data_IF_949354570923
#
_entry.id   IF_949354570923
#
_cell.length_a   1.000
_cell.length_b   1.000
_cell.length_c   1.000
_cell.angle_alpha   90.00
_cell.angle_beta   90.00
_cell.angle_gamma   90.00
#
_symmetry.space_group_name_H-M   'P 1'
#
loop_
_entity.id
_entity.type
_entity.pdbx_description
1 polymer ?
#
# COMPACT_ATOMS: atom_id res chain seq x y z
N UNK A 1 30.34 -15.04 -3.75
CA UNK A 1 30.16 -16.19 -4.03
C UNK A 1 29.55 -17.46 -3.43
N UNK A 2 28.65 -17.51 -2.88
CA UNK A 2 28.01 -18.62 -2.28
C UNK A 2 29.25 -19.57 -2.04
N UNK A 3 29.55 -20.00 -0.53
CA UNK A 3 30.50 -20.97 -0.56
C UNK A 3 29.79 -22.63 -1.06
N UNK A 4 31.38 -23.22 -2.01
CA UNK A 4 31.07 -24.40 -2.37
C UNK A 4 31.15 -25.09 -0.80
N UNK A 5 29.92 -25.36 -0.72
CA UNK A 5 29.81 -26.67 0.43
C UNK A 5 30.17 -27.98 0.16
N UNK A 6 31.36 -28.99 0.21
CA UNK A 6 31.86 -30.35 0.44
C UNK A 6 30.98 -30.75 1.23
N UNK A 7 29.77 -31.68 1.03
CA UNK A 7 29.51 -32.62 2.03
C UNK A 7 29.82 -33.63 1.87
N UNK A 8 30.01 -35.00 2.37
CA UNK A 8 30.89 -36.01 2.98
C UNK A 8 29.84 -36.92 2.89
N UNK A 9 29.29 -37.52 2.18
CA UNK A 9 28.26 -38.64 2.75
C UNK A 9 28.36 -40.10 2.69
N UNK A 10 28.90 -40.81 3.38
CA UNK A 10 29.42 -42.35 3.18
C UNK A 10 30.37 -42.35 2.40
N UNK A 11 31.90 -41.60 2.21
CA UNK A 11 32.64 -41.50 1.20
C UNK A 11 32.52 -40.47 -0.01
N UNK A 12 31.56 -40.13 -0.44
CA UNK A 12 31.55 -39.40 -1.53
C UNK A 12 30.96 -38.14 -1.43
N UNK A 13 31.81 -37.23 -1.62
CA UNK A 13 32.27 -35.56 -1.42
C UNK A 13 31.19 -35.13 -2.76
N UNK A 14 30.09 -34.48 -1.77
CA UNK A 14 28.85 -33.76 -2.84
C UNK A 14 29.60 -32.80 -2.59
N UNK A 15 30.17 -31.77 -3.84
CA UNK A 15 30.35 -30.66 -3.76
C UNK A 15 28.87 -29.79 -4.52
N UNK A 16 28.60 -29.24 -4.23
CA UNK A 16 27.12 -28.03 -4.10
C UNK A 16 27.71 -26.79 -3.83
N UNK A 17 26.91 -25.74 -4.20
CA UNK A 17 26.37 -24.73 -3.48
C UNK A 17 25.21 -24.65 -2.24
N UNK A 18 25.43 -24.23 -1.31
CA UNK A 18 24.65 -24.32 -0.28
C UNK A 18 23.36 -23.69 -0.86
N UNK A 19 21.94 -24.34 -0.17
CA UNK A 19 20.75 -23.60 -0.07
C UNK A 19 20.69 -23.51 0.86
N UNK A 20 20.77 -22.96 1.47
CA UNK A 20 20.06 -22.30 2.89
C UNK A 20 19.01 -23.43 3.35
N UNK A 21 19.17 -23.97 4.17
CA UNK A 21 18.24 -25.25 4.83
C UNK A 21 16.62 -24.92 5.12
N UNK A 22 16.76 -23.63 5.57
CA UNK A 22 15.36 -22.67 6.28
C UNK A 22 14.31 -22.66 4.70
N UNK A 23 15.30 -22.36 3.47
CA UNK A 23 14.48 -22.16 2.42
C UNK A 23 13.90 -23.07 1.96
N UNK A 24 14.58 -24.73 1.96
CA UNK A 24 14.58 -26.53 1.97
C UNK A 24 13.37 -26.52 2.68
N UNK A 25 13.44 -26.62 3.66
CA UNK A 25 12.38 -27.01 4.43
C UNK A 25 11.06 -26.26 4.28
N UNK A 26 10.83 -24.76 3.86
CA UNK A 26 9.66 -24.19 3.59
C UNK A 26 8.99 -23.52 4.68
N UNK A 27 10.23 -23.57 5.86
CA UNK A 27 9.70 -23.00 7.20
C UNK A 27 10.48 -21.38 7.44
N UNK A 28 11.07 -21.24 6.73
CA UNK A 28 11.99 -19.61 6.74
C UNK A 28 9.90 -18.74 6.34
N UNK A 29 9.96 -17.94 7.03
CA UNK A 29 8.89 -16.48 6.40
C UNK A 29 9.58 -16.03 5.02
N UNK A 30 8.99 -16.11 3.61
CA UNK A 30 9.88 -15.68 2.94
C UNK A 30 9.58 -13.48 3.42
N UNK A 31 11.03 -13.22 2.97
CA UNK A 31 10.57 -11.66 3.00
C UNK A 31 11.84 -11.41 1.94
N UNK A 32 10.59 -10.84 0.50
CA UNK A 32 11.41 -9.69 -0.86
C UNK A 32 12.32 -8.79 -0.05
N UNK A 33 12.11 -8.13 1.03
CA UNK A 33 12.77 -6.92 1.34
C UNK A 33 14.37 -7.60 2.19
N UNK A 34 14.45 -8.36 2.87
CA UNK A 34 15.26 -8.92 3.51
C UNK A 34 16.23 -9.52 2.55
N UNK A 35 15.29 -10.25 1.28
CA UNK A 35 16.20 -10.93 0.70
C UNK A 35 16.90 -9.85 -0.24
N UNK A 36 16.19 -8.29 -0.53
CA UNK A 36 17.01 -7.72 -1.70
C UNK A 36 18.12 -6.69 -0.77
N UNK A 37 17.79 -6.16 0.49
CA UNK A 37 19.05 -5.89 1.39
C UNK A 37 19.57 -6.92 1.78
N UNK A 38 19.78 -8.09 1.42
CA UNK A 38 21.15 -9.21 1.96
C UNK A 38 21.97 -9.13 0.36
N UNK A 39 21.43 -9.65 -0.48
CA UNK A 39 21.94 -9.68 -1.66
C UNK A 39 22.23 -8.57 -2.84
N UNK A 40 21.35 -7.24 -2.47
CA UNK A 40 21.43 -6.49 -3.74
C UNK A 40 23.20 -6.22 -4.12
N UNK A 41 24.08 -6.24 -3.36
CA UNK A 41 25.65 -6.01 -3.58
C UNK A 41 26.57 -6.93 -3.48
N UNK A 42 25.70 -8.66 -4.03
CA UNK A 42 26.19 -9.63 -4.46
C UNK A 42 26.17 -9.45 -5.86
N UNK A 43 27.28 -9.94 -6.79
CA UNK A 43 27.16 -10.05 -8.56
C UNK A 43 26.02 -11.03 -8.48
N UNK A 44 25.23 -10.57 -9.64
CA UNK A 44 23.79 -10.87 -10.39
C UNK A 44 24.00 -12.40 -10.26
N UNK A 45 24.69 -13.16 -10.50
CA UNK A 45 24.43 -14.49 -10.60
C UNK A 45 24.72 -15.37 -9.45
N UNK A 46 25.29 -14.49 -8.08
CA UNK A 46 24.80 -15.03 -6.71
C UNK A 46 23.49 -14.43 -6.18
N UNK A 47 23.13 -13.45 -6.28
CA UNK A 47 21.77 -13.18 -5.99
C UNK A 47 20.59 -14.09 -6.11
N UNK A 48 19.21 -13.51 -5.25
CA UNK A 48 18.32 -14.35 -5.76
C UNK A 48 17.13 -13.60 -6.63
N UNK A 49 16.22 -14.59 -6.83
CA UNK A 49 15.32 -13.91 -8.02
C UNK A 49 14.91 -12.92 -7.32
N UNK A 50 14.32 -12.66 -6.29
CA UNK A 50 13.51 -11.46 -5.25
C UNK A 50 14.41 -10.48 -5.81
N UNK A 51 15.99 -10.56 -5.18
CA UNK A 51 17.12 -9.65 -5.29
C UNK A 51 17.26 -8.66 -6.53
N UNK A 52 17.30 -10.43 -7.44
CA UNK A 52 17.65 -9.83 -8.79
C UNK A 52 16.44 -8.56 -9.57
N UNK A 53 15.03 -9.14 -9.22
CA UNK A 53 13.68 -8.21 -9.50
C UNK A 53 13.62 -7.15 -8.77
N UNK A 54 13.75 -7.35 -7.79
CA UNK A 54 13.98 -5.45 -6.88
C UNK A 54 15.15 -4.44 -7.49
N UNK A 55 16.34 -5.21 -7.73
CA UNK A 55 17.40 -4.20 -8.00
C UNK A 55 17.53 -3.94 -9.40
N UNK A 56 16.87 -4.61 -10.61
CA UNK A 56 16.36 -4.47 -11.84
C UNK A 56 15.21 -3.45 -11.94
N UNK A 57 14.27 -3.10 -10.83
CA UNK A 57 13.24 -2.27 -10.56
C UNK A 57 14.06 -0.49 -9.87
N UNK A 58 14.90 -1.00 -9.45
CA UNK A 58 15.73 0.04 -8.81
C UNK A 58 16.62 0.78 -9.83
N UNK A 59 16.87 0.45 -10.93
CA UNK A 59 18.10 0.18 -11.80
C UNK A 59 17.27 1.00 -12.67
N UNK A 60 16.33 0.65 -12.95
CA UNK A 60 15.13 0.49 -14.18
C UNK A 60 14.56 2.43 -13.70
N UNK A 61 13.91 2.56 -12.04
CA UNK A 61 13.67 4.18 -11.87
C UNK A 61 14.71 4.93 -12.13
N UNK A 62 16.00 4.60 -11.52
CA UNK A 62 17.27 5.47 -11.67
C UNK A 62 17.37 5.69 -13.31
N UNK A 63 17.55 4.83 -13.79
CA UNK A 63 17.78 4.82 -15.21
C UNK A 63 16.70 5.99 -16.16
N UNK A 64 15.55 5.75 -15.75
CA UNK A 64 14.35 6.28 -16.01
C UNK A 64 14.58 8.16 -15.45
N UNK A 65 15.06 8.07 -14.02
CA UNK A 65 14.67 9.51 -13.01
C UNK A 65 16.16 10.16 -13.09
N UNK A 66 17.07 9.73 -13.46
CA UNK A 66 18.80 10.63 -13.48
C UNK A 66 19.59 10.05 -14.77
N UNK A 67 19.48 9.50 -15.61
CA UNK A 67 19.88 9.06 -17.39
C UNK A 67 21.24 8.66 -16.53
N UNK A 68 21.75 7.74 -15.44
CA UNK A 68 22.92 7.41 -15.22
C UNK A 68 23.40 6.39 -16.41
N UNK A 69 24.50 6.25 -17.65
CA UNK A 69 24.79 5.52 -18.33
C UNK A 69 24.81 3.87 -17.67
N UNK A 70 25.22 4.04 -15.92
CA UNK A 70 25.85 3.02 -15.03
C UNK A 70 24.22 2.07 -15.05
N UNK A 71 23.43 3.26 -14.26
CA UNK A 71 22.59 2.29 -14.10
C UNK A 71 21.69 1.10 -15.12
N UNK A 72 21.64 2.22 -16.67
CA UNK A 72 21.45 1.65 -17.32
C UNK A 72 22.00 0.01 -18.14
N UNK A 73 23.23 0.30 -17.84
CA UNK A 73 24.07 -0.91 -18.01
C UNK A 73 24.07 -1.93 -17.01
N UNK A 74 23.81 -1.82 -15.72
CA UNK A 74 22.93 -2.33 -14.51
C UNK A 74 21.89 -3.10 -14.62
N UNK A 75 20.54 -2.26 -15.41
CA UNK A 75 19.40 -3.00 -15.86
C UNK A 75 19.95 -4.33 -17.03
N UNK A 76 20.51 -4.06 -17.81
CA UNK A 76 20.57 -4.87 -18.63
C UNK A 76 21.61 -5.97 -18.05
N UNK A 77 22.50 -5.72 -17.46
CA UNK A 77 22.95 -7.04 -17.18
C UNK A 77 21.92 -7.82 -16.39
N UNK A 78 21.38 -7.49 -15.01
CA UNK A 78 20.03 -8.07 -14.29
C UNK A 78 19.19 -8.89 -15.23
N UNK A 79 18.65 -8.08 -16.63
CA UNK A 79 17.53 -8.04 -17.02
C UNK A 79 18.12 -9.65 -17.91
N UNK A 80 19.77 -9.69 -18.40
CA UNK A 80 19.93 -11.08 -19.12
C UNK A 80 20.34 -12.08 -18.19
N UNK A 81 20.51 -11.70 -16.72
CA UNK A 81 20.61 -12.40 -15.77
C UNK A 81 19.44 -13.52 -15.40
N UNK A 82 18.09 -12.87 -15.20
CA UNK A 82 17.05 -13.40 -15.35
C UNK A 82 16.46 -14.52 -16.09
N UNK A 83 16.53 -13.58 -17.85
CA UNK A 83 16.93 -14.26 -18.70
C UNK A 83 17.29 -15.79 -18.91
N UNK A 84 18.74 -16.06 -18.38
CA UNK A 84 19.89 -17.18 -18.29
C UNK A 84 19.02 -17.89 -17.09
N UNK A 85 18.44 -17.59 -16.48
CA UNK A 85 17.52 -18.11 -14.99
C UNK A 85 16.03 -18.51 -15.84
N UNK A 86 15.68 -18.74 -16.96
CA UNK A 86 14.43 -19.05 -17.39
C UNK A 86 13.57 -18.30 -16.80
N UNK A 87 13.89 -17.48 -16.40
CA UNK A 87 12.98 -16.38 -15.82
C UNK A 87 11.94 -15.82 -17.31
N UNK A 88 10.84 -15.72 -17.80
CA UNK A 88 10.26 -15.03 -18.72
C UNK A 88 10.46 -13.35 -18.51
N UNK A 89 11.63 -13.03 -18.34
CA UNK A 89 11.34 -11.47 -18.09
C UNK A 89 10.75 -10.21 -18.70
N UNK A 90 10.87 -10.77 -19.93
CA UNK A 90 9.79 -9.89 -20.76
C UNK A 90 8.18 -9.58 -20.47
N UNK A 91 7.54 -10.96 -19.86
CA UNK A 91 6.36 -10.86 -19.57
C UNK A 91 6.34 -10.35 -18.66
N UNK A 92 7.12 -10.49 -17.48
CA UNK A 92 7.12 -10.50 -15.97
C UNK A 92 7.34 -8.39 -15.96
N UNK A 93 8.06 -8.11 -16.98
CA UNK A 93 8.20 -6.72 -17.16
C UNK A 93 6.56 -5.87 -17.57
N UNK A 94 6.20 -6.51 -18.52
CA UNK A 94 4.74 -6.47 -18.87
C UNK A 94 3.19 -6.53 -18.08
N UNK A 95 3.92 -7.63 -17.22
CA UNK A 95 3.25 -7.79 -15.48
C UNK A 95 3.00 -6.50 -14.73
N UNK A 96 4.35 -6.34 -14.28
CA UNK A 96 4.90 -5.46 -13.03
C UNK A 96 5.87 -4.40 -13.71
N UNK A 97 6.35 -4.52 -13.83
CA UNK A 97 7.31 -3.20 -13.94
C UNK A 97 7.32 -2.13 -14.70
N UNK A 98 6.41 -2.48 -15.98
CA UNK A 98 5.93 -1.29 -16.92
C UNK A 98 4.81 -0.47 -16.15
N UNK A 99 4.26 -0.72 -15.39
CA UNK A 99 3.44 0.37 -14.59
C UNK A 99 4.47 0.89 -13.58
N UNK A 100 5.58 0.60 -12.79
CA UNK A 100 6.50 0.76 -12.22
C UNK A 100 7.14 2.13 -12.91
N UNK A 101 7.42 2.08 -14.19
CA UNK A 101 7.92 3.01 -15.22
C UNK A 101 7.14 3.92 -15.57
N UNK A 102 5.28 3.67 -16.18
CA UNK A 102 4.69 5.09 -15.74
C UNK A 102 4.65 5.69 -14.81
N UNK A 103 4.75 5.44 -13.51
CA UNK A 103 4.31 6.29 -12.60
C UNK A 103 5.73 7.03 -12.39
N UNK A 104 7.25 6.44 -12.63
CA UNK A 104 7.94 6.90 -12.51
C UNK A 104 8.20 8.43 -13.83
N UNK A 105 7.76 8.28 -15.08
CA UNK A 105 7.34 8.56 -15.82
C UNK A 105 6.42 9.68 -15.92
N UNK A 106 5.28 9.70 -14.92
CA UNK A 106 4.50 10.62 -14.46
C UNK A 106 5.41 11.27 -13.45
N UNK A 107 5.62 10.92 -12.52
CA UNK A 107 6.59 11.59 -11.59
C UNK A 107 7.65 12.61 -12.13
N UNK A 108 8.58 12.24 -12.96
CA UNK A 108 9.32 13.14 -13.24
C UNK A 108 8.73 14.28 -14.65
N UNK A 109 7.58 14.27 -14.85
CA UNK A 109 6.77 14.92 -15.92
C UNK A 109 6.59 15.98 -15.16
N UNK A 110 5.90 15.80 -14.04
CA UNK A 110 5.24 16.70 -12.95
C UNK A 110 6.47 17.31 -12.30
N UNK A 111 7.48 16.91 -12.19
CA UNK A 111 8.80 17.73 -11.40
C UNK A 111 8.96 18.78 -11.10
N UNK A 112 9.02 19.43 -12.36
CA UNK A 112 9.52 20.42 -12.48
C UNK A 112 8.19 21.45 -11.89
N UNK A 113 7.05 21.06 -12.18
CA UNK A 113 5.63 22.36 -11.33
C UNK A 113 5.91 22.04 -10.20
N UNK A 114 6.03 20.66 -9.28
CA UNK A 114 6.49 20.46 -7.92
C UNK A 114 7.30 21.72 -7.29
N UNK A 115 9.05 21.88 -8.08
CA UNK A 115 9.75 22.34 -7.65
C UNK A 115 9.46 24.03 -8.06
N UNK A 116 8.55 24.20 -8.95
CA UNK A 116 8.11 25.88 -9.18
C UNK A 116 7.31 26.37 -8.25
N UNK A 117 6.82 25.62 -7.59
CA UNK A 117 5.53 25.48 -6.43
C UNK A 117 6.00 25.15 -4.86
N UNK A 118 7.49 25.29 -4.63
CA UNK A 118 8.15 25.16 -3.52
C UNK A 118 7.72 23.99 -2.70
N UNK A 119 7.11 22.97 -3.43
CA UNK A 119 6.95 21.85 -2.51
C UNK A 119 8.25 20.77 -2.46
N UNK A 120 9.59 20.82 -3.16
CA UNK A 120 10.14 19.84 -3.49
C UNK A 120 11.68 20.82 -4.04
N UNK A 121 12.84 20.53 -3.14
CA UNK A 121 14.11 21.04 -3.01
C UNK A 121 14.36 21.47 -4.41
N UNK A 122 15.23 22.18 -4.88
CA UNK A 122 15.93 22.67 -6.32
C UNK A 122 16.79 21.59 -6.80
N UNK A 123 17.43 21.15 -5.84
CA UNK A 123 18.39 20.11 -5.49
C UNK A 123 18.22 18.97 -6.39
N UNK A 124 17.09 18.71 -6.25
CA UNK A 124 16.35 17.48 -7.02
C UNK A 124 16.43 17.64 -8.72
N UNK A 125 16.34 18.48 -9.18
CA UNK A 125 16.68 18.68 -10.25
C UNK A 125 17.73 19.21 -10.74
N UNK A 126 18.65 19.10 -9.65
CA UNK A 126 19.97 19.83 -10.18
C UNK A 126 20.72 18.35 -10.61
N UNK A 127 20.38 17.05 -10.41
CA UNK A 127 20.57 15.97 -10.60
C UNK A 127 20.03 15.64 -12.07
N UNK A 128 19.30 16.02 -13.15
CA UNK A 128 18.77 16.10 -14.35
C UNK A 128 19.55 17.45 -14.94
N UNK A 129 20.50 17.18 -15.46
CA UNK A 129 21.36 18.44 -16.18
C UNK A 129 20.42 19.27 -17.24
N UNK A 130 20.58 20.34 -17.50
CA UNK A 130 20.41 20.98 -18.62
C UNK A 130 19.90 20.27 -20.42
N UNK A 131 20.19 19.21 -20.20
CA UNK A 131 20.55 18.32 -21.44
C UNK A 131 19.14 16.95 -21.24
N UNK A 132 18.28 17.53 -20.37
CA UNK A 132 17.24 16.76 -19.95
C UNK A 132 16.36 16.38 -21.15
N UNK A 133 16.34 16.41 -22.45
CA UNK A 133 15.44 15.91 -23.44
C UNK A 133 14.81 15.02 -23.33
N UNK A 134 14.52 14.33 -22.48
CA UNK A 134 13.74 13.29 -21.99
C UNK A 134 12.68 13.86 -21.50
N UNK A 135 13.40 14.32 -19.97
CA UNK A 135 11.97 15.13 -18.76
C UNK A 135 10.98 15.91 -19.72
N UNK A 136 11.84 16.76 -20.73
CA UNK A 136 11.23 17.70 -21.44
C UNK A 136 10.14 17.00 -22.74
N UNK A 137 10.27 16.49 -23.09
CA UNK A 137 9.62 15.24 -24.10
C UNK A 137 8.28 14.78 -23.48
N UNK A 138 8.46 14.46 -22.04
CA UNK A 138 7.26 13.83 -21.31
C UNK A 138 6.50 14.68 -20.66
N UNK A 139 7.17 16.34 -20.26
CA UNK A 139 6.17 17.52 -19.60
C UNK A 139 5.59 17.89 -21.13
N UNK A 140 6.02 17.86 -22.59
CA UNK A 140 5.23 18.12 -23.79
C UNK A 140 4.15 16.99 -23.94
N UNK A 141 4.36 15.93 -23.96
CA UNK A 141 3.51 14.76 -24.44
C UNK A 141 2.15 15.01 -22.79
N UNK A 142 2.68 15.30 -21.38
CA UNK A 142 1.86 15.67 -20.91
C UNK A 142 0.86 16.41 -20.80
N UNK A 143 1.36 17.79 -21.27
CA UNK A 143 0.27 18.39 -21.66
C UNK A 143 -0.68 18.50 -22.67
N UNK A 144 0.06 17.88 -23.91
CA UNK A 144 -0.52 17.74 -25.38
C UNK A 144 -1.67 16.57 -25.02
N UNK A 145 -1.55 15.71 -24.13
CA UNK A 145 -2.64 14.56 -23.24
C UNK A 145 -3.26 15.07 -22.16
N UNK A 146 -3.10 15.70 -21.58
CA UNK A 146 -4.65 16.79 -21.12
C UNK A 146 -4.94 17.78 -21.91
N UNK A 147 -4.50 18.73 -22.09
CA UNK A 147 -5.35 18.91 -23.49
C UNK A 147 -6.37 18.34 -24.40
N UNK A 148 -6.01 16.86 -25.22
CA UNK A 148 -6.67 16.18 -25.80
C UNK A 148 -7.88 15.54 -24.46
N UNK A 149 -7.48 15.42 -23.05
CA UNK A 149 -8.78 15.55 -22.10
C UNK A 149 -9.55 15.79 -21.87
N UNK A 150 -9.38 17.80 -21.69
CA UNK A 150 -10.33 18.82 -21.77
C UNK A 150 -11.27 18.56 -23.07
N UNK A 151 -10.56 18.55 -24.34
CA UNK A 151 -11.50 18.65 -25.55
C UNK A 151 -12.51 17.53 -25.18
N UNK A 152 -12.44 16.31 -25.25
CA UNK A 152 -13.68 15.04 -25.23
C UNK A 152 -14.53 15.15 -24.34
N UNK A 153 -14.15 16.63 -23.14
CA UNK A 153 -15.95 16.46 -22.69
C UNK A 153 -16.62 15.44 -21.24
N UNK A 154 -15.25 15.02 -20.88
CA UNK A 154 -15.01 13.86 -19.91
C UNK A 154 -14.87 14.83 -18.69
N UNK A 155 -15.62 15.86 -18.20
CA UNK A 155 -15.48 16.98 -17.11
C UNK A 155 -16.14 16.19 -15.64
N UNK A 156 -17.29 15.39 -16.12
CA UNK A 156 -17.52 14.63 -14.72
C UNK A 156 -17.14 14.14 -14.34
N UNK A 157 -15.45 13.92 -14.62
CA UNK A 157 -14.55 12.11 -14.33
C UNK A 157 -13.57 13.06 -13.06
N UNK A 158 -13.64 14.50 -13.46
CA UNK A 158 -12.54 15.61 -12.08
C UNK A 158 -12.28 14.95 -11.38
N UNK A 159 -13.21 13.97 -10.13
CA UNK A 159 -12.58 13.53 -9.52
C UNK A 159 -12.43 12.16 -8.98
N UNK A 160 -11.43 11.83 -10.18
CA UNK A 160 -10.12 10.85 -9.98
C UNK A 160 -9.46 11.51 -8.82
N UNK A 161 -9.37 10.39 -7.53
CA UNK A 161 -9.15 11.02 -6.47
C UNK A 161 -8.01 11.96 -6.30
N UNK A 162 -8.28 13.11 -5.89
CA UNK A 162 -6.61 13.72 -5.46
C UNK A 162 -5.91 13.18 -4.70
N UNK A 163 -6.82 12.45 -3.46
CA UNK A 163 -6.14 11.33 -2.21
C UNK A 163 -5.26 9.92 -3.05
N UNK A 164 -5.67 9.62 -4.25
CA UNK A 164 -5.16 8.58 -5.20
C UNK A 164 -3.77 9.53 -6.02
N UNK A 165 -3.69 10.48 -6.15
CA UNK A 165 -2.39 11.41 -6.40
C UNK A 165 -1.66 11.30 -5.46
N UNK A 166 -2.01 11.91 -4.40
CA UNK A 166 -1.36 11.77 -3.19
C UNK A 166 -0.65 11.13 -2.12
N UNK A 167 -1.55 9.67 -2.31
CA UNK A 167 -0.67 8.34 -2.11
C UNK A 167 0.28 8.28 -3.18
N UNK A 168 0.26 8.30 -4.46
CA UNK A 168 1.11 8.17 -5.06
C UNK A 168 2.29 9.07 -5.37
N UNK A 169 2.10 10.33 -4.82
CA UNK A 169 3.14 11.61 -4.69
C UNK A 169 3.99 11.17 -3.33
N UNK A 170 3.35 10.91 -2.70
CA UNK A 170 3.50 9.99 -1.79
C UNK A 170 4.88 9.01 -1.00
N UNK A 171 4.63 8.27 -2.29
CA UNK A 171 5.36 7.13 -2.37
C UNK A 171 6.62 7.48 -3.19
N UNK A 172 6.06 8.59 -4.41
CA UNK A 172 7.57 8.25 -4.85
C UNK A 172 8.09 9.71 -4.10
N UNK A 173 7.92 10.56 -2.96
CA UNK A 173 8.05 11.33 -2.79
C UNK A 173 7.70 11.75 -1.45
N UNK A 174 8.55 10.68 -0.71
CA UNK A 174 8.11 11.03 1.10
C UNK A 174 8.06 12.64 1.55
N UNK A 175 9.03 13.11 1.45
CA UNK A 175 9.06 14.36 1.99
C UNK A 175 7.28 15.44 1.52
N UNK A 176 6.63 15.12 0.79
CA UNK A 176 5.78 15.33 0.33
C UNK A 176 4.30 15.52 1.16
N UNK A 177 4.60 14.27 1.69
CA UNK A 177 3.34 13.73 2.66
C UNK A 177 2.87 14.55 3.81
N UNK A 178 4.51 15.68 4.78
CA UNK A 178 4.08 16.30 5.52
C UNK A 178 3.51 17.98 5.31
N UNK A 179 3.73 17.68 4.20
CA UNK A 179 2.75 19.60 3.58
C UNK A 179 1.75 19.16 3.85
N UNK A 180 0.93 20.11 4.25
CA UNK A 180 -0.21 20.63 4.06
C UNK A 180 -1.09 21.52 2.68
N UNK A 181 0.49 22.03 2.14
CA UNK A 181 -0.28 22.45 0.76
C UNK A 181 -0.16 22.06 -0.50
N UNK A 182 0.19 20.33 -0.48
CA UNK A 182 -0.05 19.43 -1.53
C UNK A 182 -1.51 19.18 -2.14
N UNK A 183 -2.60 19.40 -1.45
CA UNK A 183 -3.61 19.32 -1.53
C UNK A 183 -4.39 20.38 -2.77
N UNK A 184 -3.69 21.59 -2.00
CA UNK A 184 -4.66 22.88 -2.58
C UNK A 184 -3.31 22.85 -4.19
N UNK A 185 -2.15 22.59 -3.86
CA UNK A 185 -1.19 22.57 -4.94
C UNK A 185 -2.29 21.72 -6.20
N UNK A 186 -2.67 20.17 -5.74
CA UNK A 186 -3.14 19.47 -6.80
C UNK A 186 -4.57 20.12 -7.28
N UNK A 187 -5.22 20.92 -6.40
CA UNK A 187 -6.49 21.43 -6.68
C UNK A 187 -6.51 22.17 -8.03
N UNK A 188 -4.83 22.96 -8.06
CA UNK A 188 -4.45 24.39 -8.65
C UNK A 188 -3.77 23.95 -10.16
N UNK A 189 -3.08 22.78 -10.16
CA UNK A 189 -2.81 21.95 -11.06
C UNK A 189 -2.78 20.73 -11.68
N UNK A 190 -4.34 20.80 -12.04
CA UNK A 190 -5.36 19.33 -12.64
C UNK A 190 -4.43 19.02 -13.37
N UNK A 191 -2.70 19.18 -14.19
CA UNK A 191 -2.07 18.33 -15.41
C UNK A 191 -1.41 17.45 -14.37
N UNK A 192 -1.49 17.70 -12.87
CA UNK A 192 -0.17 17.08 -12.09
C UNK A 192 -1.36 16.01 -11.63
N UNK A 193 -2.17 16.27 -11.08
CA UNK A 193 -3.32 14.95 -11.02
C UNK A 193 -3.55 13.86 -12.28
N UNK A 194 -3.69 14.64 -13.44
CA UNK A 194 -3.89 13.98 -14.79
C UNK A 194 -2.66 13.01 -15.14
N UNK A 195 -1.40 13.39 -14.79
CA UNK A 195 -0.16 12.64 -14.76
C UNK A 195 -0.30 11.33 -14.18
N UNK A 196 -1.15 11.58 -13.28
CA UNK A 196 -0.99 9.96 -11.89
C UNK A 196 -2.42 9.13 -12.61
N UNK A 197 -3.42 9.95 -13.26
CA UNK A 197 -4.81 9.39 -13.71
C UNK A 197 -4.05 7.85 -14.53
N UNK A 198 -5.32 7.17 -14.43
CA UNK A 198 -5.39 5.49 -14.97
C UNK A 198 -5.22 6.09 -16.69
N UNK A 199 -5.42 6.88 -17.17
CA UNK A 199 -5.52 7.38 -18.67
C UNK A 199 -3.91 7.64 -19.16
N UNK A 200 -3.52 8.56 -18.29
CA UNK A 200 -1.72 8.62 -18.37
C UNK A 200 -1.18 7.68 -18.53
N UNK A 201 -1.43 7.02 -17.58
CA UNK A 201 -0.52 5.95 -17.01
C UNK A 201 -0.36 4.92 -17.27
N UNK A 202 -1.61 4.53 -17.53
CA UNK A 202 -2.42 3.48 -18.55
C UNK A 202 -1.82 3.53 -20.30
N UNK A 203 -1.54 4.38 -20.84
CA UNK A 203 -0.64 5.36 -22.33
C UNK A 203 0.39 4.81 -21.99
N UNK A 204 1.07 5.34 -20.98
CA UNK A 204 2.67 5.25 -20.52
C UNK A 204 3.02 3.76 -20.60
N UNK A 205 2.43 3.08 -19.74
CA UNK A 205 2.78 1.92 -19.62
C UNK A 205 2.64 0.85 -21.25
N UNK A 206 1.48 0.97 -21.88
CA UNK A 206 1.45 0.51 -23.26
C UNK A 206 2.44 0.99 -24.26
N UNK A 207 2.87 2.10 -24.07
CA UNK A 207 3.99 2.37 -24.77
C UNK A 207 5.15 1.98 -24.39
N UNK A 208 5.92 1.63 -23.07
CA UNK A 208 6.89 0.87 -22.58
C UNK A 208 6.69 -0.44 -22.71
N UNK A 209 5.22 -1.20 -22.93
CA UNK A 209 4.85 -2.46 -23.04
C UNK A 209 5.90 -2.26 -24.73
N UNK A 210 5.22 -1.87 -25.31
CA UNK A 210 5.99 -2.08 -27.11
C UNK A 210 7.38 -1.59 -26.62
N UNK A 211 8.24 -0.71 -26.13
CA UNK A 211 9.60 -0.90 -26.20
C UNK A 211 9.70 -1.97 -25.72
N UNK A 212 9.34 -1.92 -24.65
CA UNK A 212 10.27 -3.53 -24.16
C UNK A 212 9.99 -4.83 -24.92
N UNK A 213 9.42 -4.80 -25.67
CA UNK A 213 9.50 -6.17 -26.68
C UNK A 213 9.97 -5.49 -27.99
N UNK A 214 10.28 -4.21 -28.62
CA UNK A 214 10.79 -3.82 -29.61
C UNK A 214 11.94 -3.28 -29.29
N UNK A 215 12.76 -2.57 -28.31
CA UNK A 215 14.09 -1.93 -28.06
C UNK A 215 14.06 -1.66 -26.32
N UNK A 216 14.81 -2.60 -25.94
CA UNK A 216 14.88 -2.62 -24.33
C UNK A 216 15.28 -1.49 -23.75
N UNK A 217 16.51 -1.44 -24.67
CA UNK A 217 17.02 0.21 -24.00
C UNK A 217 16.61 1.34 -24.55
N UNK A 218 16.01 1.54 -25.26
CA UNK A 218 14.87 2.55 -25.52
C UNK A 218 13.98 2.56 -24.16
N UNK A 219 13.36 1.81 -23.79
CA UNK A 219 12.42 1.44 -22.72
C UNK A 219 13.32 2.02 -21.28
N UNK A 220 14.66 1.50 -21.00
CA UNK A 220 15.65 1.96 -19.89
C UNK A 220 15.54 3.21 -19.63
N UNK A 221 15.90 4.01 -21.27
CA UNK A 221 16.20 5.34 -21.30
C UNK A 221 14.99 6.35 -20.69
N UNK A 222 13.86 5.62 -20.89
CA UNK A 222 12.80 6.49 -20.88
C UNK A 222 12.03 7.17 -21.96
N UNK A 223 12.57 6.41 -23.74
CA UNK A 223 12.36 7.43 -24.21
C UNK A 223 10.85 7.47 -24.75
N UNK A 224 10.61 9.22 -24.76
CA UNK A 224 9.17 9.67 -25.27
C UNK A 224 8.56 8.96 -26.54
N UNK A 225 7.55 8.72 -26.48
CA UNK A 225 6.76 8.83 -28.16
C UNK A 225 7.04 10.70 -29.16
N UNK A 226 6.01 10.43 -29.76
CA UNK A 226 5.45 11.41 -30.18
C UNK A 226 4.36 11.89 -29.51
N UNK A 227 3.66 13.24 -29.70
CA UNK A 227 2.58 13.55 -28.75
C UNK A 227 1.17 12.80 -29.54
N UNK A 228 1.65 13.40 -31.05
CA UNK A 228 0.98 12.41 -31.90
C UNK A 228 0.47 10.98 -32.04
N UNK A 229 1.26 9.97 -31.62
CA UNK A 229 1.25 8.68 -31.63
C UNK A 229 0.73 8.08 -29.78
N UNK A 230 1.16 9.29 -29.31
CA UNK A 230 1.21 8.75 -28.13
C UNK A 230 -0.62 9.53 -27.31
N UNK A 231 -1.00 10.07 -27.74
CA UNK A 231 -2.39 10.34 -27.68
C UNK A 231 -3.31 9.28 -28.48
N UNK A 232 -2.55 8.81 -29.62
CA UNK A 232 -3.59 7.42 -30.56
C UNK A 232 -3.37 6.37 -29.50
N UNK A 233 -2.38 5.99 -28.39
CA UNK A 233 -2.64 4.69 -28.00
C UNK A 233 -3.79 5.06 -26.99
N UNK A 234 -4.43 3.47 -27.09
CA UNK A 234 -5.19 3.44 -25.60
C UNK A 234 -5.00 3.37 -24.41
N UNK A 235 -6.04 4.23 -23.34
CA UNK A 235 -5.76 4.77 -22.67
C UNK A 235 -5.56 3.40 -21.52
N UNK A 236 -5.54 2.00 -21.78
CA UNK A 236 -5.30 1.00 -20.76
C UNK A 236 -4.44 0.27 -21.34
N UNK A 237 -3.13 -0.21 -20.76
CA UNK A 237 -2.45 -1.33 -21.18
C UNK A 237 -2.88 -2.38 -20.55
N UNK A 238 -3.36 -3.88 -21.64
CA UNK A 238 -3.34 -4.92 -21.29
C UNK A 238 -2.30 -5.25 -20.39
N UNK A 239 -2.29 -6.36 -19.00
CA UNK A 239 -1.44 -6.67 -18.13
C UNK A 239 -1.03 -8.19 -18.43
N UNK A 240 -0.13 -8.46 -18.45
CA UNK A 240 0.18 -10.02 -18.81
C UNK A 240 0.00 -10.68 -17.38
N UNK A 241 -1.00 -11.44 -17.08
CA UNK A 241 -1.30 -12.02 -15.69
C UNK A 241 -0.28 -12.69 -15.09
N UNK A 242 0.33 -13.81 -16.07
CA UNK A 242 1.59 -14.84 -15.68
C UNK A 242 2.85 -13.88 -15.52
N UNK A 243 3.12 -12.77 -15.98
CA UNK A 243 4.19 -12.06 -15.82
C UNK A 243 3.77 -11.08 -14.13
N UNK A 244 2.49 -10.99 -13.99
CA UNK A 244 2.30 -10.02 -12.69
C UNK A 244 1.99 -10.98 -12.12
N UNK A 245 1.79 -12.41 -12.01
CA UNK A 245 1.63 -13.20 -10.66
C UNK A 245 3.32 -13.59 -10.44
N UNK A 246 4.56 -13.95 -11.13
CA UNK A 246 5.74 -14.19 -11.43
C UNK A 246 6.42 -12.69 -10.52
N UNK A 247 5.81 -11.38 -10.90
CA UNK A 247 6.38 -10.19 -10.39
C UNK A 247 5.45 -9.99 -8.82
N UNK A 248 4.73 -10.65 -7.97
CA UNK A 248 4.15 -10.90 -7.26
C UNK A 248 4.39 -11.61 -6.04
N UNK A 249 5.01 -12.45 -7.09
CA UNK A 249 5.63 -13.87 -6.29
C UNK A 249 7.23 -13.91 -5.87
N UNK A 250 7.57 -12.72 -6.36
CA UNK A 250 8.84 -12.61 -6.29
C UNK A 250 9.23 -11.10 -5.64
N UNK A 251 8.28 -10.31 -5.49
CA UNK A 251 8.60 -8.90 -5.06
C UNK A 251 7.60 -8.44 -4.02
N UNK A 252 6.12 -8.90 -3.43
CA UNK A 252 5.66 -9.02 -2.26
C UNK A 252 5.28 -9.70 -1.41
N UNK A 253 6.07 -9.79 0.17
CA UNK A 253 6.12 -10.49 1.12
C UNK A 253 5.44 -11.08 1.49
N UNK A 254 4.10 -10.77 1.94
CA UNK A 254 2.90 -11.16 1.99
C UNK A 254 1.61 -11.57 0.78
N UNK A 255 1.54 -12.78 0.86
CA UNK A 255 0.89 -13.69 0.33
C UNK A 255 -0.77 -12.86 0.32
N UNK A 256 -1.29 -12.24 1.26
CA UNK A 256 -2.16 -11.62 1.77
C UNK A 256 -2.43 -10.74 0.61
N UNK A 257 -1.43 -9.52 0.09
CA UNK A 257 -1.27 -9.01 -0.52
C UNK A 257 -1.55 -8.88 -1.96
N UNK A 258 -0.86 -10.42 -2.50
CA UNK A 258 -1.42 -10.69 -4.02
C UNK A 258 -3.04 -10.29 -4.05
N UNK A 259 -2.84 -10.34 -5.79
CA UNK A 259 -3.62 -9.74 -6.67
C UNK A 259 -4.45 -11.52 -6.75
N UNK A 260 -6.36 -11.31 -7.04
CA UNK A 260 -6.39 -12.47 -6.81
C UNK A 260 -6.46 -13.58 -8.13
N UNK A 261 -5.63 -12.63 -9.34
CA UNK A 261 -5.08 -13.40 -10.40
C UNK A 261 -3.78 -14.32 -10.06
N UNK A 262 -2.94 -13.66 -9.49
CA UNK A 262 -1.75 -14.54 -9.19
C UNK A 262 -2.24 -15.60 -7.94
N UNK A 263 -2.94 -15.15 -6.93
CA UNK A 263 -3.10 -16.34 -6.35
C UNK A 263 -3.79 -17.70 -7.22
N UNK A 264 -4.74 -17.74 -7.62
CA UNK A 264 -5.30 -18.43 -8.39
C UNK A 264 -4.44 -18.99 -9.80
N UNK A 265 -3.35 -18.51 -10.31
CA UNK A 265 -2.17 -19.11 -10.90
C UNK A 265 -1.06 -19.49 -10.11
N UNK A 266 -0.89 -19.06 -9.09
CA UNK A 266 -0.13 -19.79 -7.80
C UNK A 266 -0.34 -21.64 -7.17
N UNK A 267 -1.69 -21.44 -7.05
CA UNK A 267 -2.78 -22.67 -6.87
C UNK A 267 -2.41 -23.60 -7.66
N UNK A 268 -2.67 -23.29 -8.91
CA UNK A 268 -3.18 -23.88 -10.59
C UNK A 268 -1.59 -24.17 -10.37
N UNK A 269 -0.49 -23.74 -10.55
CA UNK A 269 0.99 -23.90 -10.23
C UNK A 269 1.40 -25.16 -9.18
N UNK A 270 1.11 -25.00 -7.87
CA UNK A 270 1.38 -25.79 -6.98
C UNK A 270 0.52 -27.31 -7.32
N UNK A 271 -0.20 -26.95 -7.71
CA UNK A 271 -1.66 -27.96 -7.93
C UNK A 271 -0.88 -28.88 -9.38
N UNK A 272 -0.30 -28.66 -10.20
CA UNK A 272 -0.19 -28.97 -12.13
C UNK A 272 1.36 -29.18 -12.27
N UNK A 273 2.11 -28.38 -11.38
CA UNK A 273 3.76 -27.90 -11.80
C UNK A 273 4.09 -27.66 -12.90
N UNK A 274 2.94 -26.94 -13.56
CA UNK A 274 3.31 -26.56 -14.85
C UNK A 274 4.27 -25.27 -14.91
N UNK A 275 5.46 -25.62 -16.21
CA UNK A 275 6.51 -25.24 -16.08
C UNK A 275 6.80 -24.28 -17.06
N UNK A 276 5.99 -23.68 -17.75
CA UNK A 276 6.34 -22.31 -19.14
C UNK A 276 6.49 -21.30 -18.82
N UNK A 277 6.23 -20.73 -17.86
CA UNK A 277 6.51 -19.63 -17.48
C UNK A 277 7.42 -19.37 -16.71
N UNK A 278 8.34 -19.63 -16.12
CA UNK A 278 9.66 -19.98 -15.05
C UNK A 278 10.06 -21.27 -14.63
N UNK A 279 11.18 -21.41 -14.80
CA UNK A 279 12.15 -22.47 -14.44
C UNK A 279 11.82 -22.53 -12.83
N UNK A 280 11.48 -24.22 -12.97
CA UNK A 280 11.37 -25.13 -11.76
C UNK A 280 12.33 -24.06 -10.31
N UNK A 281 13.65 -24.15 -10.86
CA UNK A 281 14.64 -23.60 -10.01
C UNK A 281 14.20 -21.92 -9.03
N UNK A 282 13.66 -21.65 -10.03
CA UNK A 282 13.86 -20.16 -9.37
C UNK A 282 12.44 -20.35 -8.50
N UNK A 283 11.34 -20.87 -9.27
CA UNK A 283 9.85 -21.16 -8.35
C UNK A 283 9.91 -21.63 -6.75
N UNK A 284 11.16 -22.26 -7.10
CA UNK A 284 11.54 -23.27 -5.89
C UNK A 284 12.12 -22.24 -4.69
N UNK A 285 12.15 -20.99 -4.69
CA UNK A 285 12.93 -20.22 -3.97
C UNK A 285 11.90 -19.42 -3.10
N UNK A 286 11.03 -20.23 -3.53
CA UNK A 286 10.00 -19.33 -2.44
C UNK A 286 9.19 -21.09 -2.38
N UNK A 287 8.16 -21.23 -1.54
CA UNK A 287 7.39 -22.28 -1.37
C UNK A 287 6.35 -21.91 -0.48
N UNK A 288 4.85 -21.78 -0.79
CA UNK A 288 3.27 -21.56 -0.66
C UNK A 288 2.63 -23.18 -0.22
N UNK A 289 2.42 -23.33 0.86
CA UNK A 289 1.77 -24.36 1.02
C UNK A 289 0.18 -24.32 0.09
N UNK A 290 -0.32 -25.48 -0.25
CA UNK A 290 -1.22 -25.38 -1.26
C UNK A 290 -2.97 -24.94 -1.15
N UNK A 291 -2.44 -25.43 0.57
CA UNK A 291 -4.28 -24.90 1.53
C UNK A 291 -3.97 -23.72 1.87
N UNK A 292 -3.04 -23.33 2.27
CA UNK A 292 -2.84 -21.47 2.51
C UNK A 292 -2.87 -20.63 0.96
N UNK A 293 -2.47 -20.95 -0.32
CA UNK A 293 -2.95 -20.26 -0.86
C UNK A 293 -4.23 -20.55 -1.46
N UNK A 294 -4.71 -21.63 -1.44
CA UNK A 294 -6.63 -22.22 -1.39
C UNK A 294 -7.61 -21.30 -1.05
N UNK A 295 -7.35 -21.39 0.34
CA UNK A 295 -7.96 -20.62 1.20
C UNK A 295 -8.01 -19.18 0.88
N UNK A 296 -7.33 -18.53 0.93
CA UNK A 296 -6.77 -17.17 0.89
C UNK A 296 -7.31 -16.87 -0.57
N UNK A 297 -7.19 -17.35 -1.63
CA UNK A 297 -7.76 -17.20 -3.08
C UNK A 297 -9.06 -17.42 -2.86
N UNK A 298 -10.14 -18.00 -2.19
CA UNK A 298 -11.42 -18.17 -1.86
C UNK A 298 -12.06 -17.42 -1.24
N UNK A 299 -11.16 -17.03 0.18
CA UNK A 299 -11.38 -16.08 1.03
C UNK A 299 -11.76 -14.62 -0.08
N UNK A 300 -10.83 -13.87 -0.68
CA UNK A 300 -10.35 -12.97 -1.92
C UNK A 300 -11.57 -13.15 -2.67
N UNK A 301 -11.90 -14.38 -3.83
CA UNK A 301 -13.02 -14.59 -4.62
C UNK A 301 -14.40 -14.38 -3.92
N UNK A 302 -14.72 -14.67 -2.76
CA UNK A 302 -15.91 -14.78 -2.29
C UNK A 302 -15.82 -13.18 -1.57
N UNK A 303 -15.09 -12.73 -1.49
CA UNK A 303 -14.92 -11.42 -0.66
C UNK A 303 -15.40 -10.61 -1.76
N UNK A 304 -14.95 -10.74 -2.93
CA UNK A 304 -14.78 -9.89 -4.43
C UNK A 304 -16.00 -9.91 -5.00
N UNK A 305 -17.10 -11.31 -4.65
CA UNK A 305 -18.63 -11.64 -5.06
C UNK A 305 -19.39 -11.34 -3.99
N UNK A 306 -19.02 -10.92 -2.74
CA UNK A 306 -20.27 -10.03 -2.05
C UNK A 306 -19.92 -8.81 -1.37
N UNK A 307 -19.49 -8.00 -2.57
CA UNK A 307 -19.96 -6.66 -2.84
C UNK A 307 -21.61 -6.80 -3.80
N UNK A 308 -22.50 -6.62 -3.00
CA UNK A 308 -23.39 -5.90 -3.12
C UNK A 308 -22.84 -4.73 -4.01
N UNK A 309 -23.72 -4.29 -5.32
CA UNK A 309 -22.83 -3.05 -5.30
C UNK A 309 -22.95 -2.12 -4.33
N UNK A 310 -22.26 -1.14 -4.12
CA UNK A 310 -22.29 -0.25 -3.08
C UNK A 310 -23.51 0.76 -3.24
N UNK A 311 -24.51 0.62 -2.69
CA UNK A 311 -25.42 1.88 -2.22
C UNK A 311 -24.56 2.67 -1.98
N UNK A 312 -24.56 3.71 -2.77
CA UNK A 312 -23.78 4.72 -2.68
C UNK A 312 -24.83 6.00 -1.63
N UNK A 313 -24.40 6.69 -0.60
CA UNK A 313 -25.12 7.14 0.46
C UNK A 313 -25.30 6.03 1.88
N UNK A 314 -24.40 4.94 2.02
CA UNK A 314 -24.26 4.22 3.29
C UNK A 314 -22.87 3.56 3.86
N UNK A 315 -22.01 4.95 3.27
CA UNK A 315 -21.04 4.69 4.11
C UNK A 315 -20.66 5.30 5.38
N UNK A 316 -20.34 4.85 6.47
CA UNK A 316 -19.90 5.10 8.29
C UNK A 316 -19.87 6.74 7.78
N UNK A 317 -18.77 7.06 7.80
CA UNK A 317 -18.30 8.44 7.25
C UNK A 317 -18.84 9.48 6.55
N UNK A 318 -19.99 9.10 5.96
CA UNK A 318 -21.02 10.27 5.50
C UNK A 318 -21.87 10.57 6.98
N UNK A 319 -21.96 9.58 7.85
CA UNK A 319 -22.68 10.06 9.30
C UNK A 319 -21.97 10.60 10.22
N UNK A 320 -20.83 10.66 10.04
CA UNK A 320 -19.86 10.86 11.19
C UNK A 320 -20.39 12.23 11.58
N UNK A 321 -20.81 13.46 10.66
CA UNK A 321 -20.89 14.62 11.12
C UNK A 321 -22.37 15.08 12.05
N UNK A 322 -22.83 14.10 11.62
CA UNK A 322 -24.79 14.49 12.04
C UNK A 322 -24.37 13.87 13.42
N UNK A 323 -23.87 12.59 13.59
CA UNK A 323 -23.53 11.65 14.76
C UNK A 323 -23.06 12.85 16.25
N UNK A 324 -21.48 13.30 15.63
CA UNK A 324 -20.59 14.25 16.04
C UNK A 324 -21.11 15.31 16.65
N UNK A 325 -22.50 16.24 16.08
CA UNK A 325 -23.45 17.09 16.27
C UNK A 325 -24.25 16.43 17.57
N UNK A 326 -24.99 15.25 17.75
CA UNK A 326 -25.41 14.36 18.66
C UNK A 326 -24.94 14.46 19.82
N UNK A 327 -23.85 14.16 19.68
CA UNK A 327 -22.68 13.66 20.88
C UNK A 327 -22.24 15.20 21.53
N UNK A 328 -22.13 15.87 20.98
CA UNK A 328 -21.88 17.25 21.17
C UNK A 328 -22.65 18.02 22.05
N UNK A 329 -24.37 17.55 21.64
CA UNK A 329 -25.21 17.69 22.53
C UNK A 329 -25.42 17.14 23.44
N UNK A 330 -24.65 16.26 24.09
CA UNK A 330 -25.04 14.70 24.85
C UNK A 330 -25.95 14.38 24.90
N UNK A 331 -26.46 13.82 23.35
CA UNK A 331 -27.78 12.95 22.64
C UNK A 331 -27.04 11.72 22.13
N UNK A 332 -25.68 10.88 22.98
CA UNK A 332 -25.39 9.43 22.76
C UNK A 332 -26.37 8.94 22.20
N UNK A 333 -27.10 8.52 22.87
CA UNK A 333 -28.41 7.75 22.40
C UNK A 333 -28.95 7.68 20.77
N UNK A 334 -28.82 9.00 20.53
CA UNK A 334 -29.61 8.92 19.09
C UNK A 334 -27.85 8.89 17.98
N UNK A 335 -27.08 9.28 18.61
CA UNK A 335 -25.77 9.23 17.90
C UNK A 335 -25.74 7.60 17.33
N UNK A 336 -25.89 7.06 18.41
CA UNK A 336 -25.38 5.43 18.70
C UNK A 336 -26.72 4.50 17.28
N UNK A 337 -27.91 5.18 17.69
CA UNK A 337 -28.92 4.72 16.24
C UNK A 337 -28.40 5.04 15.30
N UNK A 338 -27.65 5.90 14.98
CA UNK A 338 -27.41 5.98 13.40
C UNK A 338 -26.23 5.17 13.00
N UNK A 339 -24.98 4.88 13.86
CA UNK A 339 -24.34 3.36 13.53
C UNK A 339 -25.11 2.31 13.73
N UNK A 340 -25.76 1.85 14.64
CA UNK A 340 -26.88 0.94 15.04
C UNK A 340 -27.43 0.97 13.77
N UNK A 341 -27.95 1.55 12.96
CA UNK A 341 -29.19 1.30 11.82
C UNK A 341 -27.65 0.93 10.43
N UNK A 342 -26.92 1.50 10.46
CA UNK A 342 -25.75 0.94 9.34
C UNK A 342 -25.20 -0.13 9.73
N UNK A 343 -24.61 -0.37 10.82
CA UNK A 343 -24.30 -2.27 11.14
C UNK A 343 -25.50 -3.31 10.92
N UNK A 344 -26.65 -3.24 11.25
CA UNK A 344 -27.98 -3.83 10.68
C UNK A 344 -28.34 -4.10 9.34
N UNK A 345 -27.81 -2.63 8.83
CA UNK A 345 -27.66 -2.75 6.92
C UNK A 345 -26.59 -3.52 6.99
N UNK A 346 -25.29 -3.71 7.34
CA UNK A 346 -24.24 -3.55 6.66
C UNK A 346 -22.98 -4.36 8.09
N UNK A 347 -23.53 -5.50 8.46
CA UNK A 347 -22.81 -6.18 9.91
C UNK A 347 -21.28 -6.37 9.36
N UNK A 348 -20.59 -6.37 8.35
CA UNK A 348 -19.44 -6.23 8.19
C UNK A 348 -18.10 -5.04 7.55
N UNK A 349 -18.96 -3.82 8.35
CA UNK A 349 -18.62 -2.81 8.23
C UNK A 349 -17.84 -2.39 9.51
N UNK A 350 -16.55 -2.51 9.65
CA UNK A 350 -15.62 -1.97 10.52
C UNK A 350 -16.00 -0.63 11.42
N UNK A 351 -16.10 0.69 10.41
CA UNK A 351 -16.17 1.67 11.19
C UNK A 351 -17.19 2.15 11.19
N UNK A 352 -18.45 1.32 10.94
CA UNK A 352 -20.47 1.65 11.55
C UNK A 352 -19.90 0.81 13.11
N UNK A 353 -19.05 -0.21 13.16
CA UNK A 353 -18.97 -1.10 14.59
C UNK A 353 -18.22 -0.59 15.33
N UNK A 354 -16.91 0.30 14.81
CA UNK A 354 -16.14 1.16 16.01
C UNK A 354 -17.08 2.83 16.05
N UNK A 355 -17.39 3.11 15.06
CA UNK A 355 -18.82 4.77 15.53
C UNK A 355 -19.98 4.43 16.39
N UNK A 356 -20.31 2.86 16.21
CA UNK A 356 -21.16 2.61 17.18
C UNK A 356 -20.78 1.95 18.53
N UNK A 357 -19.89 1.64 18.31
CA UNK A 357 -18.98 1.80 19.91
C UNK A 357 -18.34 2.56 20.53
N UNK A 358 -17.46 3.47 19.99
CA UNK A 358 -17.27 5.55 20.19
C UNK A 358 -18.95 6.05 20.89
N UNK A 359 -19.86 5.77 20.34
CA UNK A 359 -21.25 6.87 20.85
C UNK A 359 -21.73 5.68 21.83
N UNK A 360 -21.83 4.51 22.29
CA UNK A 360 -22.27 3.83 23.14
C UNK A 360 -21.46 3.60 24.83
N UNK A 361 -20.35 4.49 24.50
CA UNK A 361 -18.86 4.44 25.55
C UNK A 361 -19.53 4.38 26.80
N UNK A 362 -19.81 6.00 26.65
CA UNK A 362 -20.63 6.89 27.92
C UNK A 362 -22.29 6.69 28.29
N UNK A 363 -22.82 5.46 27.52
CA UNK A 363 -23.82 5.32 27.81
C UNK A 363 -24.51 3.56 28.24
N UNK A 364 -23.75 2.61 27.33
CA UNK A 364 -23.59 1.00 27.63
C UNK A 364 -22.44 0.89 27.56
N UNK A 365 -21.22 1.40 28.37
CA UNK A 365 -19.96 0.99 28.36
C UNK A 365 -19.24 -0.50 27.79
N UNK A 366 -20.13 -1.67 28.53
CA UNK A 366 -19.78 -3.18 28.41
C UNK A 366 -20.64 -2.99 26.87
N UNK A 367 -21.37 -2.65 26.28
CA UNK A 367 -22.04 -3.11 24.36
C UNK A 367 -21.05 -2.17 23.87
N UNK A 368 -20.57 -0.97 24.03
CA UNK A 368 -19.82 -0.04 23.64
C UNK A 368 -18.50 -1.06 23.20
N UNK A 369 -17.99 -1.79 24.03
CA UNK A 369 -16.24 -2.85 24.38
C UNK A 369 -16.79 -3.77 23.58
N UNK A 370 -18.25 -4.61 23.22
CA UNK A 370 -18.53 -5.78 22.06
C UNK A 370 -18.31 -5.04 21.21
N UNK A 371 -19.04 -3.92 20.65
CA UNK A 371 -18.94 -3.19 19.30
C UNK A 371 -17.30 -2.73 18.79
N UNK A 372 -16.62 -2.49 19.78
CA UNK A 372 -15.34 -2.22 19.43
C UNK A 372 -14.61 -3.37 19.10
N UNK A 373 -15.07 -4.41 19.62
CA UNK A 373 -14.21 -5.90 19.74
C UNK A 373 -14.69 -6.21 18.31
N UNK A 374 -15.97 -6.20 18.09
CA UNK A 374 -16.27 -6.83 16.75
C UNK A 374 -15.92 -5.37 15.55
N UNK A 375 -15.58 -4.46 15.61
CA UNK A 375 -15.06 -3.59 14.45
C UNK A 375 -13.35 -3.84 14.02
N UNK A 376 -12.79 -4.58 15.35
CA UNK A 376 -11.60 -5.00 15.67
C UNK A 376 -11.29 -6.72 15.03
N UNK A 377 -11.84 -6.82 14.83
CA UNK A 377 -12.27 -8.49 13.76
C UNK A 377 -12.65 -8.50 12.45
N UNK A 378 -12.99 -7.01 12.35
CA UNK A 378 -13.36 -7.10 10.65
C UNK A 378 -12.05 -6.11 10.07
N UNK A 379 -11.11 -5.19 10.89
CA UNK A 379 -10.12 -4.84 10.25
C UNK A 379 -9.44 -5.97 9.86
N UNK A 380 -8.63 -5.68 8.69
CA UNK A 380 -7.21 -6.25 8.42
C UNK A 380 -6.61 -5.62 9.01
N UNK A 381 -5.91 -5.02 9.86
CA UNK A 381 -5.34 -4.21 10.46
C UNK A 381 -6.45 -3.00 11.39
N UNK A 382 -6.00 -3.32 12.69
CA UNK A 382 -6.42 -2.05 13.95
C UNK A 382 -6.13 -0.80 13.08
N UNK A 383 -7.17 0.41 13.61
CA UNK A 383 -6.71 1.41 13.51
C UNK A 383 -6.01 2.33 14.85
N UNK A 384 -5.24 2.80 15.35
CA UNK A 384 -5.27 3.51 16.52
C UNK A 384 -6.70 4.17 17.25
N UNK A 385 -7.72 4.77 16.69
CA UNK A 385 -8.68 5.10 16.99
C UNK A 385 -9.43 3.91 17.44
N UNK A 386 -9.58 2.58 16.77
CA UNK A 386 -10.46 1.90 17.58
C UNK A 386 -9.64 1.07 18.23
N UNK A 387 -8.42 1.40 18.46
CA UNK A 387 -7.21 0.73 20.00
C UNK A 387 -7.77 1.72 21.01
N UNK A 388 -7.91 3.24 20.80
CA UNK A 388 -7.79 4.34 21.75
C UNK A 388 -9.53 4.25 22.42
N UNK A 389 -10.98 4.00 21.71
CA UNK A 389 -11.57 3.49 21.95
C UNK A 389 -11.78 2.33 23.09
N UNK A 390 -11.03 1.43 22.61
CA UNK A 390 -11.12 0.03 23.27
C UNK A 390 -10.73 -0.08 24.89
N UNK A 391 -9.16 0.96 24.65
CA UNK A 391 -8.58 1.27 25.98
C UNK A 391 -9.71 1.93 27.08
N UNK A 392 -9.95 3.35 26.78
CA UNK A 392 -11.48 3.86 27.04
C UNK A 392 -12.41 3.23 27.93
N UNK A 393 -13.22 2.58 27.11
CA UNK A 393 -14.28 1.64 27.48
C UNK A 393 -13.87 0.71 28.82
N UNK A 394 -12.36 0.39 28.65
CA UNK A 394 -11.81 -0.86 29.64
C UNK A 394 -11.78 -0.03 31.07
N UNK A 395 -10.85 1.13 30.17
CA UNK A 395 -10.64 1.71 31.76
C UNK A 395 -11.90 2.89 32.35
N UNK A 396 -12.90 2.76 32.29
CA UNK A 396 -14.35 3.46 32.25
C UNK A 396 -14.89 2.44 32.69
N UNK A 397 -14.39 1.18 32.41
CA UNK A 397 -15.45 -0.43 33.52
C UNK A 397 -14.16 -0.73 34.58
N UNK A 398 -13.11 0.33 34.91
CA UNK A 398 -12.21 0.13 35.88
C UNK A 398 -11.23 -1.70 36.03
N UNK A 399 -11.20 -1.76 34.15
CA UNK A 399 -10.44 -2.83 33.72
C UNK A 399 -9.12 -2.23 33.39
N UNK A 400 -8.27 -1.87 34.31
CA UNK A 400 -7.16 -0.63 34.02
C UNK A 400 -5.84 -1.39 33.26
N UNK A 401 -5.97 -3.03 34.48
CA UNK A 401 -4.99 -4.04 33.55
C UNK A 401 -4.91 -4.53 31.91
N UNK A 402 -6.09 -4.47 31.75
CA UNK A 402 -6.75 -4.99 30.07
C UNK A 402 -6.29 -3.75 29.69
N UNK A 403 -6.53 -2.84 29.74
CA UNK A 403 -6.35 -1.27 29.03
C UNK A 403 -4.69 -1.20 28.83
N UNK A 404 -3.79 -1.27 30.04
CA UNK A 404 -2.51 -1.16 29.51
C UNK A 404 -2.13 -2.45 29.21
N UNK A 405 -1.87 -3.66 28.57
CA UNK A 405 -1.93 -4.61 28.17
C UNK A 405 -2.30 -4.55 26.69
N UNK A 406 -3.21 -3.58 26.52
CA UNK A 406 -3.66 -3.33 25.23
C UNK A 406 -3.11 -2.17 24.26
N UNK A 407 -2.57 -1.26 25.18
CA UNK A 407 -1.44 -0.23 24.98
C UNK A 407 -0.10 -1.02 24.61
N UNK A 408 0.30 -1.40 25.44
CA UNK A 408 1.74 -2.08 25.29
C UNK A 408 1.73 -2.84 23.67
N UNK A 409 0.60 -4.06 23.39
CA UNK A 409 0.50 -4.56 22.31
C UNK A 409 0.18 -3.56 20.97
N UNK A 410 -0.81 -2.28 21.34
CA UNK A 410 -0.84 -1.32 20.21
C UNK A 410 0.28 -0.90 19.80
N UNK A 411 1.31 -0.49 20.57
CA UNK A 411 2.98 0.18 20.27
C UNK A 411 3.51 -0.75 20.01
N UNK A 412 3.31 -1.99 20.40
CA UNK A 412 4.22 -3.51 19.84
C UNK A 412 4.07 -3.77 18.28
N UNK A 413 3.09 -3.32 17.83
CA UNK A 413 1.76 -3.98 16.45
C UNK A 413 2.16 -2.92 16.02
N UNK A 414 1.83 -3.67 14.09
CA UNK A 414 1.51 -2.50 13.08
C UNK A 414 0.45 -2.07 13.17
N UNK A 415 0.25 -0.84 14.09
CA UNK A 415 -1.76 -0.22 13.75
C UNK A 415 -1.06 1.14 12.33
N UNK A 416 -2.35 0.96 12.06
CA UNK A 416 -2.18 2.27 11.22
C UNK A 416 -2.74 3.74 11.72
N UNK A 417 -1.62 4.63 11.83
CA UNK A 417 -1.71 6.15 11.78
C UNK A 417 -3.27 6.64 10.99
N UNK A 418 -4.35 6.46 11.35
CA UNK A 418 -5.65 7.41 11.25
C UNK A 418 -4.89 8.89 11.21
N UNK A 419 -5.62 9.30 10.22
CA UNK A 419 -5.79 11.05 10.11
C UNK A 419 -6.50 11.66 11.66
N UNK A 420 -6.52 12.72 11.50
CA UNK A 420 -6.98 13.13 12.85
C UNK A 420 -8.16 13.02 12.96
N UNK A 421 -8.94 12.51 14.31
CA UNK A 421 -10.11 12.19 14.85
C UNK A 421 -10.60 12.77 15.86
N UNK A 422 -12.30 12.39 15.94
CA UNK A 422 -12.95 12.88 17.21
C UNK A 422 -13.06 12.19 18.01
N UNK A 423 -12.72 12.45 19.59
CA UNK A 423 -12.50 11.53 20.33
C UNK A 423 -12.84 12.02 22.00
N UNK A 424 -13.18 11.02 23.13
CA UNK A 424 -13.59 11.37 24.42
C UNK A 424 -12.69 11.60 25.13
N UNK A 425 -12.60 12.60 26.12
CA UNK A 425 -11.69 13.23 26.72
C UNK A 425 -11.83 11.98 28.04
N UNK A 426 -11.01 11.84 28.80
CA UNK A 426 -10.53 10.67 29.92
C UNK A 426 -11.30 11.56 31.28
N UNK A 427 -11.60 10.75 31.89
CA UNK A 427 -12.93 10.75 33.20
C UNK A 427 -12.30 11.42 34.36
N UNK A 428 -10.87 12.70 34.20
CA UNK A 428 -10.07 13.20 35.47
C UNK A 428 -10.18 14.63 34.64
N UNK A 429 -10.35 15.28 33.96
CA UNK A 429 -10.51 16.61 33.59
C UNK A 429 -11.40 17.37 33.84
N UNK A 430 -12.92 16.97 33.83
CA UNK A 430 -13.79 17.76 34.43
C UNK A 430 -14.98 16.59 35.09
N UNK A 431 -14.86 17.03 36.71
CA UNK A 431 -15.58 15.91 36.86
C UNK A 431 -16.78 15.06 36.53
N UNK A 432 -16.47 14.24 36.37
CA UNK A 432 -17.87 13.34 35.43
C UNK A 432 -18.58 13.67 34.09
N UNK A 433 -18.32 14.40 33.79
CA UNK A 433 -18.79 14.91 32.65
C UNK A 433 -18.24 14.43 31.21
N UNK A 434 -19.05 13.81 30.29
CA UNK A 434 -18.44 13.02 28.95
C UNK A 434 -18.14 14.50 28.26
N UNK A 435 -16.81 14.75 27.43
CA UNK A 435 -16.34 15.53 26.98
C UNK A 435 -16.01 15.20 25.48
N UNK A 436 -16.27 16.07 24.24
CA UNK A 436 -15.82 15.69 22.80
C UNK A 436 -14.12 16.55 22.74
N UNK A 437 -13.63 15.57 22.42
CA UNK A 437 -12.20 16.54 21.88
C UNK A 437 -12.24 16.62 20.00
N UNK A 438 -12.63 17.15 19.39
CA UNK A 438 -11.84 17.04 17.72
C UNK A 438 -10.96 17.45 17.79
N UNK A 439 -10.52 16.91 16.21
CA UNK A 439 -9.21 17.08 15.63
C UNK A 439 -8.07 16.70 16.37
N UNK A 440 -8.24 15.30 17.11
CA UNK A 440 -6.91 14.83 17.67
C UNK A 440 -6.41 13.78 17.36
N UNK A 441 -5.01 13.51 17.07
CA UNK A 441 -3.77 12.70 16.90
C UNK A 441 -4.06 11.49 17.69
N UNK A 442 -4.87 10.47 17.15
CA UNK A 442 -4.65 9.45 17.97
C UNK A 442 -3.91 8.69 18.89
N UNK A 443 -2.80 8.88 18.02
CA UNK A 443 -1.52 8.50 18.66
C UNK A 443 -1.15 9.22 19.82
N UNK A 444 -0.97 10.33 20.05
CA UNK A 444 -0.70 11.00 21.09
C UNK A 444 -1.92 11.48 22.58
N UNK A 445 -3.34 11.13 21.61
CA UNK A 445 -4.85 10.34 22.88
C UNK A 445 -3.85 8.96 23.31
N UNK A 446 -3.44 7.81 22.80
CA UNK A 446 -3.11 6.57 23.63
C UNK A 446 -1.91 7.13 24.13
N UNK A 447 -1.28 8.22 23.90
CA UNK A 447 0.21 8.12 24.79
C UNK A 447 -0.51 9.18 26.28
N UNK A 448 -1.17 10.04 26.32
CA UNK A 448 -2.01 10.33 27.11
C UNK A 448 -2.84 9.65 28.13
N UNK A 449 -3.81 9.08 27.56
CA UNK A 449 -4.35 8.06 28.26
C UNK A 449 -3.58 6.89 29.02
N UNK A 450 -2.64 6.15 28.50
CA UNK A 450 -1.54 5.52 29.19
C UNK A 450 -0.83 6.06 30.33
N UNK A 451 -0.84 7.61 30.52
CA UNK A 451 0.07 8.26 31.53
C UNK A 451 -1.09 8.18 32.23
N UNK A 452 -2.11 8.68 31.99
CA UNK A 452 -3.53 8.97 32.73
C UNK A 452 -3.58 7.57 33.64
N UNK A 453 -4.18 6.19 33.02
CA UNK A 453 -4.28 5.21 33.43
C UNK A 453 -2.94 4.72 34.08
N UNK A 454 -1.77 4.61 33.86
CA UNK A 454 -0.49 4.46 34.59
C UNK A 454 -0.76 4.88 35.47
N UNK A 455 -0.61 6.55 35.68
CA UNK A 455 -0.62 7.40 36.75
C UNK A 455 -1.65 7.58 38.16
N UNK A 456 -2.48 6.55 38.19
CA UNK A 456 -3.09 6.47 39.03
C UNK A 456 -3.76 7.35 39.83
N UNK A 457 -4.10 8.83 38.94
CA UNK A 457 -4.92 10.18 39.46
C UNK A 457 -6.14 9.67 39.32
N UNK A 458 -7.16 8.96 38.70
CA UNK A 458 -8.77 8.59 38.83
C UNK A 458 -8.74 8.40 40.31
N UNK A 459 -9.18 8.69 41.12
CA UNK A 459 -10.24 8.31 42.27
C UNK A 459 -11.66 7.95 41.45
N UNK A 460 -11.41 6.56 41.44
CA UNK A 460 -12.66 6.29 41.11
C UNK A 460 -13.99 6.88 41.66
N UNK A 461 -15.29 6.87 40.63
CA UNK A 461 -16.36 7.43 40.77
C UNK A 461 -17.12 6.03 42.02
N UNK A 462 -17.18 6.25 43.29
CA UNK A 462 -17.94 5.26 43.98
C UNK A 462 -18.91 5.19 43.21
N UNK A 463 -19.49 4.20 42.57
CA UNK A 463 -20.72 3.15 42.27
C UNK A 463 -22.31 3.47 43.54
N UNK A 464 -23.07 4.79 42.37
CA UNK A 464 -24.22 4.71 42.71
C UNK A 464 -25.24 3.37 42.73
N UNK A 465 -25.19 2.59 43.26
CA UNK A 465 -26.15 1.59 43.18
C UNK A 465 -27.51 1.90 42.99
N UNK A 466 -28.52 1.51 42.10
CA UNK A 466 -29.71 2.31 41.67
C UNK A 466 -31.29 0.79 42.27
#
# INVERSE_FOLDING_TARGET
MRPIVALEVDGLVLTGRAIPRAVVSGTGSFDAVEQYLTYKDDEPHAQTTASLLLSLRTAVSRSIGADTRTSRFTALQLWGELARRGVEIERVALGGLVREMAIMVASRATLAALIKADLMHPGLAKSSSDDDASASAWVEILEAAYSDSLEQSDLNRRHESVSATRSILARAYPALEESGELDTFLADHPEVSFAFSTRFTGRVAQWFSHLVEENLEAALVGQAPSSVLFTALPPRAGRDEVGFWIWERFTVTAVEDWSLSSMMLEWKWAKEAQTDACARRAMAERVIPQDVIGELALGRASATHVRPRRRTGLDASNFIEQASERLANGDWLRASRIFGGLVELRPGDADAWNNLGFCLIWGDTEVALESLRRAELLYRMPTYVCRANQILALHILGRDGEALALVESTFAGPARSGGMAVMWGHPGDNEGEPTLLDDVDPTEYLQELYEHISGRACVQPVSITI
#
